data_IF_637983227174
#
_entry.id   IF_637983227174
#
_cell.length_a   1.000
_cell.length_b   1.000
_cell.length_c   1.000
_cell.angle_alpha   90.00
_cell.angle_beta   90.00
_cell.angle_gamma   90.00
#
_symmetry.space_group_name_H-M   'P 1'
#
loop_
_entity.id
_entity.type
_entity.pdbx_description
1 polymer ?
#
# COMPACT_ATOMS: atom_id res chain seq x y z
N UNK A 1 13.61 -9.21 -34.97
CA UNK A 1 12.17 -8.13 -34.63
C UNK A 1 11.78 -8.85 -33.66
N UNK A 2 11.92 -9.65 -32.74
CA UNK A 2 11.45 -10.01 -31.22
C UNK A 2 11.69 -9.09 -30.21
N UNK A 3 12.84 -8.14 -30.30
CA UNK A 3 13.42 -7.62 -29.32
C UNK A 3 12.40 -6.04 -29.25
N UNK A 4 12.40 -5.85 -30.70
CA UNK A 4 11.49 -4.53 -30.52
C UNK A 4 10.09 -3.84 -30.63
N UNK A 5 9.34 -5.50 -31.03
CA UNK A 5 7.64 -5.93 -30.61
C UNK A 5 7.70 -6.24 -29.38
N UNK A 6 8.44 -6.18 -28.07
CA UNK A 6 7.65 -6.64 -26.96
C UNK A 6 7.41 -5.22 -26.15
N UNK A 7 8.43 -4.39 -26.47
CA UNK A 7 8.01 -2.97 -26.14
C UNK A 7 6.79 -2.66 -26.16
N UNK A 8 6.58 -2.21 -27.69
CA UNK A 8 5.12 -1.70 -28.03
C UNK A 8 4.24 -2.46 -27.54
N UNK A 9 4.08 -4.02 -27.24
CA UNK A 9 2.80 -4.78 -26.52
C UNK A 9 2.37 -4.43 -25.37
N UNK A 10 4.11 -4.89 -24.71
CA UNK A 10 4.11 -4.19 -23.07
C UNK A 10 3.43 -2.80 -23.00
N UNK A 11 3.85 -1.63 -23.97
CA UNK A 11 3.13 -0.40 -23.86
C UNK A 11 1.93 -0.49 -24.19
N UNK A 12 1.20 -0.74 -24.97
CA UNK A 12 -0.24 -1.01 -25.18
C UNK A 12 -1.25 -1.39 -23.53
N UNK A 13 -0.95 -3.05 -23.16
CA UNK A 13 -1.13 -3.32 -22.38
C UNK A 13 -0.98 -2.35 -21.15
N UNK A 14 0.01 -1.86 -20.34
CA UNK A 14 0.37 -0.50 -20.02
C UNK A 14 -0.73 0.22 -19.84
N UNK A 15 -1.15 0.98 -20.97
CA UNK A 15 -1.56 2.20 -21.32
C UNK A 15 -3.83 1.74 -21.09
N UNK A 16 -3.65 0.38 -21.41
CA UNK A 16 -5.10 -0.13 -21.66
C UNK A 16 -5.47 -0.79 -19.97
N UNK A 17 -4.00 -1.19 -19.01
CA UNK A 17 -4.01 -1.41 -17.51
C UNK A 17 -4.78 0.22 -17.38
N UNK A 18 -3.67 1.38 -16.96
CA UNK A 18 -3.55 2.19 -16.79
C UNK A 18 -5.41 2.95 -16.67
N UNK A 19 -5.62 2.67 -17.65
CA UNK A 19 -6.78 2.77 -18.31
C UNK A 19 -8.37 2.11 -17.71
N UNK A 20 -8.00 0.85 -16.82
CA UNK A 20 -9.03 0.17 -16.45
C UNK A 20 -8.47 0.84 -14.82
N UNK A 21 -7.72 0.77 -14.36
CA UNK A 21 -7.78 1.15 -13.37
C UNK A 21 -7.49 2.60 -12.70
N UNK A 22 -8.12 3.25 -13.66
CA UNK A 22 -8.09 4.76 -13.53
C UNK A 22 -10.27 4.98 -13.62
N UNK A 23 -10.60 3.92 -14.51
CA UNK A 23 -12.14 4.26 -14.32
C UNK A 23 -12.72 2.99 -13.14
N UNK A 24 -11.75 2.05 -12.60
CA UNK A 24 -12.47 1.49 -11.30
C UNK A 24 -12.40 2.14 -10.47
N UNK A 25 -11.35 3.07 -9.94
CA UNK A 25 -11.00 4.40 -8.84
C UNK A 25 -12.02 5.38 -8.96
N UNK A 26 -12.43 5.67 -10.10
CA UNK A 26 -13.50 6.18 -10.17
C UNK A 26 -14.60 6.37 -10.53
N UNK A 27 -14.92 4.80 -10.75
CA UNK A 27 -16.43 4.51 -10.68
C UNK A 27 -16.88 4.75 -12.22
N UNK A 28 -15.76 5.40 -13.23
CA UNK A 28 -16.32 5.46 -14.74
C UNK A 28 -16.78 4.25 -15.11
N UNK A 29 -18.18 4.42 -15.91
CA UNK A 29 -18.61 3.35 -16.54
C UNK A 29 -17.94 2.96 -17.98
N UNK A 30 -17.01 1.89 -18.71
CA UNK A 30 -15.94 1.50 -20.31
C UNK A 30 -16.82 1.37 -20.68
N UNK A 31 -18.54 1.38 -21.05
CA UNK A 31 -19.31 0.75 -21.80
C UNK A 31 -19.13 1.62 -23.56
N UNK A 32 -19.09 2.97 -23.30
CA UNK A 32 -19.05 4.00 -24.24
C UNK A 32 -18.13 4.32 -24.46
N UNK A 33 -17.98 4.21 -26.31
CA UNK A 33 -16.68 4.99 -27.11
C UNK A 33 -16.18 6.37 -26.34
N UNK A 34 -17.03 7.17 -26.37
CA UNK A 34 -16.47 8.25 -25.62
C UNK A 34 -16.05 8.29 -24.28
N UNK A 35 -16.61 7.68 -23.40
CA UNK A 35 -16.17 7.87 -21.89
C UNK A 35 -14.66 7.35 -22.14
N UNK A 36 -14.29 6.10 -22.64
CA UNK A 36 -13.18 5.22 -23.43
C UNK A 36 -11.85 6.58 -23.57
N UNK A 37 -12.28 7.97 -24.36
CA UNK A 37 -11.51 8.45 -24.86
C UNK A 37 -11.29 9.22 -23.70
N UNK A 38 -12.35 10.11 -22.85
CA UNK A 38 -12.07 11.15 -22.04
C UNK A 38 -10.76 10.64 -20.79
N UNK A 39 -10.89 9.23 -20.87
CA UNK A 39 -9.71 9.21 -19.54
C UNK A 39 -8.67 8.39 -20.47
N UNK A 40 -8.71 8.27 -21.84
CA UNK A 40 -7.09 7.56 -22.56
C UNK A 40 -6.67 8.69 -23.24
N UNK A 41 -7.32 10.11 -23.28
CA UNK A 41 -6.39 11.47 -24.38
C UNK A 41 -6.07 11.85 -22.58
N UNK A 42 -6.30 12.27 -21.11
CA UNK A 42 -5.30 12.60 -20.42
C UNK A 42 -3.96 11.91 -20.11
N UNK A 43 -4.70 10.50 -20.18
CA UNK A 43 -3.48 9.08 -19.60
C UNK A 43 -2.18 9.07 -20.57
N UNK A 44 -2.73 9.82 -22.24
CA UNK A 44 -1.25 10.43 -23.28
C UNK A 44 -1.01 10.88 -23.28
N UNK A 45 -1.24 12.09 -22.44
CA UNK A 45 -0.71 13.53 -22.32
C UNK A 45 0.76 13.12 -21.19
N UNK A 46 0.25 12.64 -20.28
CA UNK A 46 1.13 12.16 -18.99
C UNK A 46 1.83 11.74 -19.38
N UNK A 47 1.82 10.54 -20.39
CA UNK A 47 3.20 9.52 -20.89
C UNK A 47 3.32 10.46 -21.63
N UNK A 48 2.72 11.55 -22.16
CA UNK A 48 4.46 12.09 -23.23
C UNK A 48 4.83 13.21 -22.79
N UNK A 49 4.45 13.56 -21.00
CA UNK A 49 5.20 14.25 -20.59
C UNK A 49 6.50 13.67 -20.05
N UNK A 50 5.94 12.05 -19.34
CA UNK A 50 6.89 11.48 -18.69
C UNK A 50 8.30 10.64 -19.69
N UNK A 51 7.47 10.64 -21.08
CA UNK A 51 8.84 10.05 -21.72
C UNK A 51 9.94 11.36 -22.44
N UNK A 52 9.59 12.48 -21.35
CA UNK A 52 10.37 14.01 -21.59
C UNK A 52 11.29 13.73 -20.36
N UNK A 53 11.39 13.37 -19.56
CA UNK A 53 12.32 12.25 -18.52
C UNK A 53 13.09 11.63 -18.27
N UNK A 54 14.36 11.57 -17.83
CA UNK A 54 15.48 10.46 -17.29
C UNK A 54 14.86 9.36 -17.18
N UNK A 55 14.95 8.16 -18.15
CA UNK A 55 14.42 7.32 -17.51
C UNK A 55 14.93 6.09 -16.19
N UNK A 56 16.21 6.85 -15.66
CA UNK A 56 16.69 6.83 -14.70
C UNK A 56 16.17 7.34 -12.97
N UNK A 57 15.47 8.17 -13.21
CA UNK A 57 14.52 8.84 -12.38
C UNK A 57 13.30 8.17 -12.06
N UNK A 58 12.83 8.04 -13.59
CA UNK A 58 11.03 7.56 -13.30
C UNK A 58 11.45 5.67 -13.40
N UNK A 59 12.41 4.85 -13.14
CA UNK A 59 13.18 3.70 -12.66
C UNK A 59 13.24 4.29 -11.20
N UNK A 60 14.04 4.87 -10.87
CA UNK A 60 14.27 4.97 -9.10
C UNK A 60 12.63 4.86 -8.34
N UNK A 61 11.79 5.63 -8.95
CA UNK A 61 10.55 5.99 -8.47
C UNK A 61 9.56 5.05 -8.62
N UNK A 62 9.92 4.24 -9.86
CA UNK A 62 8.96 2.73 -9.75
C UNK A 62 9.69 2.06 -8.58
N UNK A 63 10.97 1.46 -8.74
CA UNK A 63 11.56 0.75 -7.68
C UNK A 63 10.99 1.03 -6.35
N UNK A 64 11.34 2.70 -5.77
CA UNK A 64 11.08 2.84 -4.05
C UNK A 64 9.56 2.71 -4.08
N UNK A 65 8.68 2.75 -4.79
CA UNK A 65 7.28 2.81 -5.09
C UNK A 65 6.70 1.31 -4.74
N UNK A 66 7.35 0.79 -5.26
CA UNK A 66 7.13 -0.46 -5.35
C UNK A 66 7.66 -1.26 -3.56
N UNK A 67 8.33 -1.07 -2.91
CA UNK A 67 9.26 -1.21 -1.90
C UNK A 67 7.64 -0.73 -0.39
N UNK A 68 7.28 1.00 -0.64
CA UNK A 68 6.31 1.60 -0.19
C UNK A 68 5.09 0.53 -0.62
N UNK A 69 4.67 0.28 -1.63
CA UNK A 69 3.38 -0.60 -1.79
C UNK A 69 3.44 -1.88 -1.07
N UNK A 70 4.70 -2.88 -0.96
CA UNK A 70 4.74 -3.88 -0.57
C UNK A 70 4.72 -3.82 1.27
N UNK A 71 5.61 -2.71 1.57
CA UNK A 71 5.60 -2.48 3.18
C UNK A 71 4.00 -2.02 3.48
N UNK A 72 3.01 -1.52 2.49
CA UNK A 72 1.89 -1.47 3.14
C UNK A 72 0.93 -2.42 3.28
N UNK A 73 1.24 -3.30 2.33
CA UNK A 73 0.79 -4.51 2.09
C UNK A 73 1.15 -5.55 3.17
N UNK A 74 2.18 -5.55 3.51
CA UNK A 74 2.64 -6.70 4.81
C UNK A 74 1.97 -5.93 6.08
N UNK A 75 1.98 -4.95 6.67
CA UNK A 75 1.30 -4.59 7.70
C UNK A 75 -0.39 -4.28 7.43
N UNK A 76 -1.47 -4.73 6.13
CA UNK A 76 -2.37 -5.11 6.04
C UNK A 76 -2.46 -6.49 6.44
N UNK A 77 -1.74 -7.70 6.12
CA UNK A 77 -1.43 -8.57 6.18
C UNK A 77 -1.34 -8.99 7.84
N UNK A 78 -0.72 -8.20 8.15
CA UNK A 78 -0.31 -8.20 9.97
C UNK A 78 -1.48 -7.82 10.63
N UNK A 79 -2.16 -6.70 10.11
CA UNK A 79 -3.57 -6.90 10.63
C UNK A 79 -4.60 -7.86 10.33
N UNK A 80 -4.87 -8.40 9.25
CA UNK A 80 -5.43 -9.22 8.72
C UNK A 80 -5.23 -10.58 9.81
N UNK A 81 -3.79 -11.11 10.11
CA UNK A 81 -3.74 -12.30 10.80
C UNK A 81 -3.88 -12.01 12.03
N UNK A 82 -3.58 -10.79 12.98
CA UNK A 82 -3.62 -10.40 14.33
C UNK A 82 -5.70 -10.51 14.65
N UNK A 83 -6.59 -10.23 13.63
CA UNK A 83 -7.89 -10.49 13.36
C UNK A 83 -8.12 -11.87 13.48
N UNK A 84 -7.51 -13.36 12.46
CA UNK A 84 -7.84 -14.05 12.67
C UNK A 84 -6.87 -15.33 13.94
N UNK A 85 -6.23 -14.56 14.81
CA UNK A 85 -5.70 -15.08 15.85
C UNK A 85 -4.16 -15.95 15.53
N UNK A 86 -3.95 -15.83 14.57
CA UNK A 86 -2.53 -16.54 13.82
C UNK A 86 -1.00 -15.87 14.23
N UNK A 87 0.13 -16.66 14.58
CA UNK A 87 1.18 -16.31 14.43
C UNK A 87 1.65 -14.86 13.74
N UNK A 88 1.94 -13.98 13.97
CA UNK A 88 1.87 -13.04 13.77
C UNK A 88 3.67 -12.45 12.69
N UNK A 89 4.37 -12.81 13.77
CA UNK A 89 5.59 -12.79 13.96
C UNK A 89 6.39 -13.21 12.60
N UNK A 90 6.27 -14.20 11.84
CA UNK A 90 6.64 -14.03 10.53
C UNK A 90 6.45 -13.06 10.08
N UNK A 91 5.12 -12.58 9.65
CA UNK A 91 5.03 -11.15 8.87
C UNK A 91 5.34 -9.86 9.36
N UNK A 92 5.22 -9.98 10.77
CA UNK A 92 5.66 -8.45 11.37
C UNK A 92 7.24 -8.03 11.02
N UNK A 93 7.84 -9.17 11.42
CA UNK A 93 9.54 -9.14 11.10
C UNK A 93 9.94 -7.97 9.76
N UNK A 94 9.34 -8.73 8.91
CA UNK A 94 9.53 -8.63 7.35
C UNK A 94 9.10 -7.02 7.46
N UNK A 95 7.80 -6.87 7.44
CA UNK A 95 6.81 -5.55 7.45
C UNK A 95 7.84 -4.41 8.27
N UNK A 96 8.26 -4.34 9.42
CA UNK A 96 9.07 -3.48 10.24
C UNK A 96 10.58 -3.34 9.92
N UNK A 97 11.01 -3.82 8.99
CA UNK A 97 12.65 -3.92 8.41
C UNK A 97 12.00 -3.45 7.35
N UNK A 98 11.12 -3.67 6.18
CA UNK A 98 10.63 -3.00 5.32
C UNK A 98 10.51 -1.11 5.64
N UNK A 99 9.43 -0.83 6.60
CA UNK A 99 9.27 0.44 6.78
C UNK A 99 10.57 0.56 7.42
N UNK A 100 11.32 0.59 8.17
CA UNK A 100 12.90 1.08 8.03
C UNK A 100 13.32 1.51 7.36
N UNK A 101 13.20 0.78 5.92
CA UNK A 101 14.23 0.98 4.64
C UNK A 101 13.88 2.13 4.14
N UNK A 102 12.36 1.79 3.53
CA UNK A 102 11.26 3.05 3.26
C UNK A 102 11.22 4.23 3.96
N UNK A 103 11.51 4.22 5.09
CA UNK A 103 11.22 5.69 5.60
C UNK A 103 12.60 6.67 5.41
N UNK A 104 13.53 5.46 5.71
CA UNK A 104 15.29 6.18 5.92
C UNK A 104 15.91 6.58 4.11
N UNK A 105 15.09 5.46 3.06
CA UNK A 105 14.73 5.85 1.93
C UNK A 105 14.15 7.82 1.78
N UNK A 106 13.01 7.57 1.79
CA UNK A 106 12.22 8.77 1.58
C UNK A 106 12.87 10.40 2.54
N UNK A 107 13.63 10.11 3.88
CA UNK A 107 14.42 10.81 4.60
C UNK A 107 15.62 11.44 3.67
N UNK A 108 16.25 10.33 3.51
CA UNK A 108 17.67 10.74 2.57
C UNK A 108 17.62 10.97 1.18
N UNK A 109 16.53 10.56 0.16
CA UNK A 109 16.35 10.49 -1.17
C UNK A 109 16.73 12.22 -1.74
N UNK A 110 17.33 12.49 -2.75
CA UNK A 110 17.82 13.83 -3.05
C UNK A 110 16.38 14.54 -3.46
N UNK A 111 15.30 13.98 -3.90
CA UNK A 111 13.89 13.82 -4.10
C UNK A 111 13.22 14.21 -3.06
N UNK A 112 13.72 13.94 -1.96
CA UNK A 112 12.49 13.81 -0.07
C UNK A 112 13.36 14.97 0.39
N UNK A 113 13.66 14.44 1.48
CA UNK A 113 14.11 15.61 2.35
C UNK A 113 15.27 15.74 2.33
N UNK A 114 16.14 15.59 1.53
CA UNK A 114 17.43 15.30 1.98
C UNK A 114 18.68 15.61 3.03
N UNK A 115 18.05 14.84 4.11
CA UNK A 115 18.82 14.33 5.32
C UNK A 115 19.74 13.63 5.43
N UNK A 116 20.61 14.55 6.18
CA UNK A 116 21.98 13.63 6.25
C UNK A 116 21.72 11.80 7.18
N UNK A 117 22.06 10.74 6.14
CA UNK A 117 22.33 9.62 6.34
C UNK A 117 21.88 8.71 8.23
N UNK A 118 22.79 9.22 8.60
CA UNK A 118 22.88 8.57 10.21
C UNK A 118 21.55 9.30 10.53
N UNK A 119 20.57 10.55 10.29
CA UNK A 119 19.59 11.13 11.44
C UNK A 119 18.78 10.55 10.48
N UNK A 120 18.63 10.11 9.13
CA UNK A 120 17.30 9.61 8.33
C UNK A 120 17.12 7.99 8.93
N UNK A 121 18.19 7.27 9.03
CA UNK A 121 18.25 6.11 9.30
C UNK A 121 18.03 5.81 10.94
N UNK A 122 18.14 6.51 11.81
CA UNK A 122 17.58 6.76 13.31
C UNK A 122 15.94 6.72 13.17
N UNK A 123 15.93 8.10 12.29
CA UNK A 123 14.43 7.97 12.60
C UNK A 123 13.76 7.31 12.22
N UNK A 124 14.20 6.56 10.40
CA UNK A 124 13.72 5.33 10.05
C UNK A 124 12.79 4.21 11.22
N UNK A 125 14.34 3.55 11.98
CA UNK A 125 14.41 2.92 13.10
C UNK A 125 13.08 3.06 13.70
N UNK A 126 13.36 4.24 14.54
CA UNK A 126 12.51 4.89 15.41
C UNK A 126 10.78 4.41 14.86
N UNK A 127 10.60 5.17 14.02
CA UNK A 127 9.44 5.03 13.00
C UNK A 127 8.77 3.47 13.34
N UNK A 128 9.71 2.83 12.53
CA UNK A 128 9.43 1.04 12.27
C UNK A 128 9.07 0.65 14.06
N UNK A 129 9.80 1.31 15.07
CA UNK A 129 9.90 0.14 16.15
C UNK A 129 8.98 0.62 16.95
N UNK A 130 8.13 2.18 16.74
CA UNK A 130 7.14 2.73 17.19
C UNK A 130 5.87 1.94 16.52
N UNK A 131 5.80 1.69 15.26
CA UNK A 131 5.04 1.11 14.41
C UNK A 131 4.50 -0.50 15.10
N UNK A 132 5.57 -1.09 15.32
CA UNK A 132 5.74 -2.46 15.84
C UNK A 132 5.44 -2.40 17.20
N UNK A 133 5.64 -1.28 17.96
CA UNK A 133 5.09 -1.70 19.58
C UNK A 133 3.36 -1.00 19.28
N UNK A 134 2.97 -0.17 18.19
CA UNK A 134 1.82 0.09 18.68
C UNK A 134 0.66 -0.93 18.08
N UNK A 135 1.01 -2.01 16.95
CA UNK A 135 0.29 -2.97 16.66
C UNK A 135 0.66 -4.24 17.54
N UNK A 136 1.64 -4.32 18.29
CA UNK A 136 1.75 -5.69 19.22
C UNK A 136 0.52 -4.83 20.28
N UNK A 137 0.31 -4.28 20.88
CA UNK A 137 0.19 -3.65 22.56
C UNK A 137 -1.59 -3.90 21.70
N UNK A 138 -1.87 -3.13 20.77
CA UNK A 138 -3.35 -3.28 19.63
C UNK A 138 -3.95 -4.99 19.62
N UNK A 139 -2.97 -5.70 19.10
CA UNK A 139 -2.53 -7.39 19.47
C UNK A 139 -3.47 -7.90 20.86
N UNK A 140 -2.81 -7.36 21.72
CA UNK A 140 -3.04 -7.80 22.98
C UNK A 140 -4.12 -7.34 23.65
N UNK A 141 -4.66 -6.45 23.35
CA UNK A 141 -5.70 -6.08 23.72
C UNK A 141 -6.95 -6.23 23.10
N UNK A 142 -7.15 -6.55 21.82
CA UNK A 142 -8.26 -7.73 21.24
C UNK A 142 -8.28 -9.17 21.65
N UNK A 143 -7.10 -9.49 22.06
CA UNK A 143 -7.38 -11.30 22.41
C UNK A 143 -7.67 -11.13 23.55
N UNK A 144 -7.40 -10.17 24.86
CA UNK A 144 -7.95 -9.92 25.74
C UNK A 144 -9.51 -9.75 26.11
N UNK A 145 -9.89 -8.81 25.13
CA UNK A 145 -11.60 -8.83 25.45
C UNK A 145 -12.18 -9.71 24.90
N UNK A 146 -11.89 -10.69 24.29
CA UNK A 146 -12.32 -12.17 23.49
C UNK A 146 -12.58 -12.80 24.45
N UNK A 147 -11.35 -13.28 25.08
CA UNK A 147 -11.29 -14.36 25.98
C UNK A 147 -12.15 -13.44 27.73
N UNK A 148 -12.10 -12.47 27.61
CA UNK A 148 -13.28 -11.81 28.78
C UNK A 148 -14.16 -11.80 28.57
N UNK A 149 -14.89 -11.05 27.23
CA UNK A 149 -16.72 -11.81 26.39
C UNK A 149 -16.52 -12.78 25.83
N UNK A 150 -17.18 -13.91 26.57
CA UNK A 150 -17.28 -15.38 25.83
C UNK A 150 -18.72 -14.45 24.79
N UNK A 151 -18.36 -15.60 23.62
CA UNK A 151 -19.06 -15.21 22.40
C UNK A 151 -20.83 -15.30 22.84
N UNK A 152 -20.72 -16.18 23.87
CA UNK A 152 -22.73 -16.92 24.31
C UNK A 152 -22.92 -15.45 24.82
N UNK A 153 -22.21 -14.13 25.55
CA UNK A 153 -22.48 -13.01 26.30
C UNK A 153 -22.85 -11.39 25.12
N UNK A 154 -22.10 -12.01 23.98
CA UNK A 154 -22.09 -10.84 22.95
C UNK A 154 -23.78 -10.88 22.32
N UNK A 155 -24.39 -11.84 22.09
CA UNK A 155 -25.52 -12.23 21.73
C UNK A 155 -26.74 -11.64 22.50
N UNK A 156 -26.41 -11.58 23.65
CA UNK A 156 -27.40 -11.32 24.75
C UNK A 156 -27.06 -9.41 25.07
N UNK A 157 -25.97 -9.12 25.04
CA UNK A 157 -26.14 -7.71 24.55
C UNK A 157 -26.60 -6.77 23.35
N UNK A 158 -26.32 -7.49 22.31
CA UNK A 158 -27.15 -7.62 20.81
C UNK A 158 -28.64 -7.40 21.52
N UNK A 159 -28.90 -8.06 21.83
CA UNK A 159 -30.65 -8.29 22.49
C UNK A 159 -30.76 -7.69 23.33
N UNK A 160 -30.49 -7.16 23.92
CA UNK A 160 -30.59 -6.17 25.47
C UNK A 160 -30.27 -4.79 24.67
N UNK A 161 -29.57 -4.45 23.56
CA UNK A 161 -29.94 -3.05 23.25
C UNK A 161 -30.91 -2.90 22.19
N UNK A 162 -30.94 -4.02 21.48
CA UNK A 162 -32.29 -3.94 20.68
C UNK A 162 -33.72 -3.88 21.16
N UNK A 163 -33.63 -4.29 22.39
CA UNK A 163 -35.29 -4.00 22.82
C UNK A 163 -34.88 -2.90 23.99
N UNK A 164 -34.42 -2.14 24.03
CA UNK A 164 -34.12 -0.55 24.63
C UNK A 164 -34.31 0.76 23.91
N UNK A 165 -34.72 0.23 22.53
CA UNK A 165 -35.60 0.96 21.57
C UNK A 165 -37.12 0.69 21.18
#
# INVERSE_FOLDING_TARGET
>A
FGVIAAPITSGDTAFRSVRLMIADTFGFSQKRLTQRLIITIPVFIVALALIQFDFAIIWRYFGWSNQVLATIVLWAVVAYMQKQEKSIWFVLAPATFMTSVVVTYILVAPEGFRIPFAYSLTLGVIVSVFLCISFILRGQVNTVKKHIIPKRWTSILKVKQMNKN
#
